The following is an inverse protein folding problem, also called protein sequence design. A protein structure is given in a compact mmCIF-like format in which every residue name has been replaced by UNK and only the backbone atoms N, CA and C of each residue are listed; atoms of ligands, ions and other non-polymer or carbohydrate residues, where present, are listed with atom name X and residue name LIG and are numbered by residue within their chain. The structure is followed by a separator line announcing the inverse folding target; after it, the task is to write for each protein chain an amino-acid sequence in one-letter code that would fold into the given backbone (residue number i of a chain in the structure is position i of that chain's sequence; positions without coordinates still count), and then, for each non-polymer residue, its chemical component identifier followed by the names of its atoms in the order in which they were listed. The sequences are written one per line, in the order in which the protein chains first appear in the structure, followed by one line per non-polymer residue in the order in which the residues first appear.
data_IF_582837099124
#
_entry.id   IF_582837099124
#
_cell.length_a   1.000
_cell.length_b   1.000
_cell.length_c   1.000
_cell.angle_alpha   90.00
_cell.angle_beta   90.00
_cell.angle_gamma   90.00
#
_symmetry.space_group_name_H-M   'P 1'
#
loop_
_entity.id
_entity.type
_entity.pdbx_description
1 polymer ?
#
# COMPACT_ATOMS: atom_id res chain seq x y z
N UNK A 1 -5.55 -43.36 14.78
CA UNK A 1 -6.60 -42.23 13.68
C UNK A 1 -5.93 -40.88 15.16
N UNK A 2 -4.90 -39.95 15.00
CA UNK A 2 -4.23 -39.40 15.78
C UNK A 2 -4.53 -37.80 14.42
N UNK A 3 -5.09 -36.89 15.11
CA UNK A 3 -5.47 -35.82 14.52
C UNK A 3 -4.50 -34.99 15.28
N UNK A 4 -3.74 -33.88 14.43
CA UNK A 4 -2.78 -33.16 14.53
C UNK A 4 -3.87 -31.76 14.30
N UNK A 5 -4.13 -31.10 15.50
CA UNK A 5 -5.06 -30.06 15.60
C UNK A 5 -3.58 -28.75 15.36
N UNK A 6 -3.65 -28.08 14.01
CA UNK A 6 -3.16 -27.19 14.22
C UNK A 6 -3.36 -25.92 14.21
N UNK A 7 -2.89 -26.09 15.87
CA UNK A 7 -3.19 -24.34 16.63
C UNK A 7 -3.60 -23.23 15.51
N UNK A 8 -4.43 -22.25 15.28
CA UNK A 8 -4.54 -21.08 14.28
C UNK A 8 -3.29 -20.07 15.10
N UNK A 9 -2.60 -19.85 13.89
CA UNK A 9 -1.34 -19.09 13.83
C UNK A 9 -2.13 -17.33 14.06
N UNK A 10 -2.31 -17.34 14.99
CA UNK A 10 -2.80 -16.27 15.84
C UNK A 10 -1.99 -15.14 16.49
N UNK A 11 -0.80 -14.46 15.38
CA UNK A 11 0.06 -13.49 16.20
C UNK A 11 -0.84 -12.53 16.25
N UNK A 12 -1.35 -11.65 17.23
CA UNK A 12 -1.53 -10.44 17.92
C UNK A 12 -0.11 -9.74 18.25
N UNK A 13 0.07 -9.27 16.66
CA UNK A 13 1.67 -8.09 16.63
C UNK A 13 1.12 -6.99 17.65
N UNK A 14 0.77 -6.75 18.53
CA UNK A 14 1.16 -5.55 19.27
C UNK A 14 1.98 -4.82 19.40
N UNK A 15 2.73 -4.31 18.31
CA UNK A 15 3.90 -3.22 18.11
C UNK A 15 2.98 -1.78 17.98
N UNK A 16 2.68 -1.21 19.26
CA UNK A 16 2.35 0.04 19.14
C UNK A 16 3.24 1.14 19.18
N UNK A 17 4.62 1.09 18.99
CA UNK A 17 5.65 1.77 18.79
C UNK A 17 6.74 1.72 17.04
N UNK A 18 6.51 2.79 16.49
CA UNK A 18 7.30 3.28 15.29
C UNK A 18 8.22 3.47 15.21
N UNK A 19 8.95 3.02 16.02
CA UNK A 19 10.51 3.25 16.38
C UNK A 19 11.37 1.90 16.24
N UNK A 20 12.55 1.87 14.85
CA UNK A 20 12.96 0.73 14.28
C UNK A 20 14.01 0.44 15.38
N UNK A 21 13.78 -0.82 16.49
CA UNK A 21 14.52 -1.31 17.01
C UNK A 21 13.52 -2.53 17.33
N UNK A 22 14.47 -3.54 16.56
CA UNK A 22 13.63 -5.02 16.88
C UNK A 22 14.47 -5.05 18.29
N UNK A 23 13.87 -5.17 19.25
CA UNK A 23 14.39 -5.35 20.89
C UNK A 23 13.67 -6.70 20.88
N UNK A 24 14.61 -7.46 20.63
CA UNK A 24 14.93 -8.81 20.99
C UNK A 24 14.50 -9.13 22.34
N UNK A 25 13.24 -9.27 22.65
CA UNK A 25 12.84 -9.66 24.38
C UNK A 25 13.76 -10.25 25.03
N UNK A 26 14.24 -9.97 26.48
CA UNK A 26 15.20 -10.92 27.14
C UNK A 26 14.41 -12.71 27.13
N UNK A 27 13.56 -12.89 27.13
CA UNK A 27 12.35 -14.28 26.70
C UNK A 27 13.45 -14.79 25.40
N UNK A 28 13.56 -14.42 24.34
CA UNK A 28 14.07 -14.95 23.20
C UNK A 28 15.43 -15.20 23.95
N UNK A 29 16.68 -14.55 24.68
CA UNK A 29 17.73 -14.94 25.29
C UNK A 29 18.06 -16.30 25.90
N UNK A 30 16.51 -16.34 26.86
CA UNK A 30 16.40 -17.59 28.06
C UNK A 30 16.37 -18.89 27.42
N UNK A 31 15.76 -18.81 25.99
CA UNK A 31 15.86 -20.04 25.40
C UNK A 31 16.69 -20.75 24.46
N UNK A 32 17.99 -20.17 24.71
CA UNK A 32 19.37 -20.91 24.19
C UNK A 32 19.33 -22.02 25.21
N UNK A 33 19.22 -23.76 25.10
CA UNK A 33 19.90 -24.31 25.84
C UNK A 33 21.24 -23.99 26.14
N UNK A 34 21.69 -23.64 27.47
CA UNK A 34 22.95 -24.48 27.98
C UNK A 34 23.09 -25.30 27.26
N UNK A 35 24.46 -25.45 26.84
CA UNK A 35 25.38 -26.54 26.08
C UNK A 35 25.81 -27.69 27.07
N UNK A 36 24.87 -28.65 27.52
CA UNK A 36 25.17 -29.77 28.31
C UNK A 36 25.21 -30.27 27.41
N UNK A 37 26.73 -31.75 27.63
CA UNK A 37 26.88 -32.76 26.75
C UNK A 37 25.84 -33.98 26.40
N UNK A 38 25.13 -33.35 25.37
CA UNK A 38 24.28 -34.35 24.76
C UNK A 38 24.92 -35.08 23.83
N UNK A 39 24.62 -36.74 23.46
CA UNK A 39 24.75 -37.55 22.90
C UNK A 39 24.29 -36.87 21.77
N UNK A 40 25.42 -37.55 20.20
CA UNK A 40 25.27 -36.75 19.35
C UNK A 40 23.95 -37.14 18.45
N UNK A 41 23.23 -38.20 18.83
CA UNK A 41 21.63 -38.79 18.24
C UNK A 41 20.80 -37.44 18.85
N UNK A 42 21.07 -37.32 20.14
CA UNK A 42 19.78 -36.60 20.93
C UNK A 42 20.19 -34.74 20.41
N UNK A 43 21.49 -33.95 20.32
CA UNK A 43 21.47 -33.06 19.29
C UNK A 43 21.19 -33.02 17.89
N UNK A 44 20.89 -34.40 17.37
CA UNK A 44 20.36 -34.02 16.05
C UNK A 44 19.22 -34.09 15.75
N UNK A 45 18.49 -34.38 16.66
CA UNK A 45 16.90 -35.02 16.72
C UNK A 45 16.28 -33.22 17.45
N UNK A 46 17.43 -33.04 18.04
CA UNK A 46 17.01 -31.39 18.95
C UNK A 46 17.34 -30.31 17.49
N UNK A 47 18.20 -30.41 16.68
CA UNK A 47 18.65 -29.63 15.66
C UNK A 47 17.10 -30.01 14.24
N UNK A 48 17.02 -31.44 14.18
CA UNK A 48 15.68 -31.26 13.15
C UNK A 48 14.00 -30.84 13.60
N UNK A 49 14.19 -31.06 15.39
CA UNK A 49 12.74 -30.34 15.77
C UNK A 49 13.15 -28.61 15.50
N UNK A 50 14.12 -28.32 15.55
CA UNK A 50 14.77 -26.59 15.10
C UNK A 50 14.09 -26.25 14.01
N UNK A 51 14.46 -27.17 12.89
CA UNK A 51 14.49 -26.98 11.91
C UNK A 51 13.27 -26.74 10.87
N UNK A 52 12.03 -28.00 11.46
CA UNK A 52 10.67 -28.66 11.28
C UNK A 52 10.25 -27.11 12.34
N UNK A 53 10.12 -26.61 13.00
CA UNK A 53 9.88 -25.83 13.57
C UNK A 53 9.92 -24.39 13.05
N UNK A 54 11.26 -23.94 12.33
CA UNK A 54 10.99 -22.54 11.48
C UNK A 54 10.49 -22.98 10.01
N UNK A 55 10.83 -24.04 9.62
CA UNK A 55 10.07 -24.42 8.32
C UNK A 55 8.56 -24.01 8.01
N UNK A 56 8.07 -24.75 9.00
CA UNK A 56 6.84 -24.29 9.43
C UNK A 56 6.28 -23.11 9.54
N UNK A 57 7.11 -21.93 10.83
CA UNK A 57 6.40 -21.15 10.81
C UNK A 57 6.87 -19.96 9.67
N UNK A 58 7.71 -20.39 8.63
CA UNK A 58 8.22 -19.92 7.50
C UNK A 58 6.87 -19.61 6.51
N UNK A 59 6.47 -21.36 6.36
CA UNK A 59 5.38 -21.09 5.94
C UNK A 59 4.59 -20.37 5.97
N UNK A 60 3.83 -20.90 7.30
CA UNK A 60 2.68 -19.88 7.83
C UNK A 60 3.02 -18.25 7.34
N UNK A 61 4.03 -18.06 8.03
CA UNK A 61 4.47 -16.36 7.43
C UNK A 61 4.21 -15.97 5.90
N UNK A 62 4.62 -16.80 5.14
CA UNK A 62 4.34 -16.56 3.55
C UNK A 62 2.80 -17.13 3.28
N UNK A 63 2.14 -17.78 3.67
CA UNK A 63 0.59 -18.00 3.50
C UNK A 63 -0.20 -16.72 4.08
N UNK A 64 0.44 -16.64 5.17
CA UNK A 64 -0.49 -15.19 5.74
C UNK A 64 0.03 -14.10 4.56
N UNK A 65 1.06 -13.37 3.82
CA UNK A 65 1.43 -12.15 3.58
C UNK A 65 1.02 -12.08 1.76
N UNK A 66 0.72 -13.72 1.51
CA UNK A 66 0.52 -14.23 0.19
C UNK A 66 -1.06 -13.65 0.25
N UNK A 67 -2.35 -14.29 1.38
CA UNK A 67 -3.55 -13.77 1.46
C UNK A 67 -3.99 -12.27 1.87
N UNK A 68 -2.69 -11.92 2.48
CA UNK A 68 -2.95 -10.40 2.81
C UNK A 68 -2.77 -9.31 1.60
N UNK A 69 -1.96 -9.93 0.57
CA UNK A 69 -1.65 -9.35 -0.50
C UNK A 69 -2.85 -9.64 -1.91
N UNK A 70 -3.39 -10.68 -1.84
CA UNK A 70 -4.39 -11.15 -2.15
C UNK A 70 -5.97 -10.11 -1.52
N UNK A 71 -6.02 -9.62 -0.94
CA UNK A 71 -6.79 -8.80 -0.39
C UNK A 71 -6.85 -7.27 -0.51
N UNK A 72 -5.50 -7.07 -0.13
CA UNK A 72 -5.21 -5.91 -0.75
C UNK A 72 -5.21 -5.54 -2.52
N UNK A 73 -4.93 -6.79 -3.22
CA UNK A 73 -5.39 -6.36 -4.50
C UNK A 73 -6.91 -6.61 -5.11
N UNK A 74 -7.53 -7.30 -4.16
CA UNK A 74 -9.13 -6.79 -4.47
C UNK A 74 -9.71 -5.64 -4.05
N UNK A 75 -9.02 -5.16 -2.87
CA UNK A 75 -9.75 -3.92 -2.62
C UNK A 75 -9.03 -2.50 -3.50
N UNK A 76 -7.83 -2.92 -3.48
CA UNK A 76 -7.41 -1.80 -4.64
C UNK A 76 -8.10 -1.95 -6.20
N UNK A 77 -8.57 -2.89 -7.09
CA UNK A 77 -9.30 -3.37 -7.81
C UNK A 77 -10.73 -3.00 -7.73
N UNK A 78 -11.40 -3.15 -6.41
CA UNK A 78 -12.51 -2.23 -6.10
C UNK A 78 -12.61 -1.25 -6.33
N UNK A 79 -11.35 -0.40 -6.00
CA UNK A 79 -11.58 1.31 -5.85
C UNK A 79 -11.50 1.45 -7.32
N UNK A 80 -10.08 1.17 -8.22
CA UNK A 80 -9.85 1.38 -9.08
C UNK A 80 -11.73 1.51 -10.01
N UNK A 81 -11.95 -0.15 -9.96
CA UNK A 81 -13.36 0.45 -10.85
C UNK A 81 -14.22 1.02 -10.19
N UNK A 82 -14.61 1.55 -8.70
CA UNK A 82 -15.61 2.51 -8.31
C UNK A 82 -15.01 3.66 -9.04
N UNK A 83 -13.62 3.95 -9.17
CA UNK A 83 -13.23 5.41 -9.84
C UNK A 83 -13.81 5.59 -11.34
N UNK A 84 -13.48 4.40 -12.32
CA UNK A 84 -13.72 4.01 -13.30
C UNK A 84 -15.36 4.66 -13.78
N UNK A 85 -16.11 4.24 -13.19
CA UNK A 85 -17.36 4.24 -13.08
C UNK A 85 -18.06 5.50 -12.50
N UNK A 86 -16.96 6.10 -11.43
CA UNK A 86 -17.21 7.89 -11.25
C UNK A 86 -16.58 8.83 -12.69
N UNK A 87 -15.99 8.16 -13.29
CA UNK A 87 -15.13 8.84 -14.10
C UNK A 87 -15.25 8.17 -15.48
N UNK A 88 -15.59 7.47 -16.52
CA UNK A 88 -15.68 6.66 -17.47
C UNK A 88 -14.68 7.28 -18.41
N UNK A 89 -14.67 8.82 -18.46
CA UNK A 89 -13.92 9.09 -19.35
C UNK A 89 -12.55 9.10 -18.67
N UNK A 90 -10.91 8.64 -19.53
CA UNK A 90 -10.08 8.65 -19.16
C UNK A 90 -9.82 10.19 -18.59
N UNK A 91 -9.19 10.47 -17.28
CA UNK A 91 -8.59 11.48 -17.25
C UNK A 91 -7.57 12.28 -18.07
N UNK A 92 -8.60 13.10 -18.50
CA UNK A 92 -7.13 13.71 -19.80
C UNK A 92 -6.02 14.62 -19.22
N UNK A 93 -4.98 14.07 -19.64
CA UNK A 93 -3.95 14.65 -19.05
C UNK A 93 -3.90 15.95 -19.21
N UNK A 94 -4.22 16.92 -18.36
CA UNK A 94 -4.49 18.01 -18.22
C UNK A 94 -3.44 19.05 -19.13
N UNK A 95 -1.94 19.00 -19.24
CA UNK A 95 -0.87 19.38 -19.45
C UNK A 95 0.32 18.40 -19.91
N UNK A 96 -0.10 17.66 -21.66
CA UNK A 96 0.42 16.68 -21.93
C UNK A 96 1.95 17.18 -22.35
N UNK A 97 2.07 17.86 -22.97
CA UNK A 97 2.87 18.32 -23.67
C UNK A 97 4.40 19.39 -22.19
N UNK A 98 3.53 19.68 -21.16
CA UNK A 98 5.05 20.48 -20.39
C UNK A 98 5.03 18.93 -19.47
N UNK A 99 4.49 17.55 -19.44
CA UNK A 99 4.93 16.44 -18.84
C UNK A 99 6.50 16.21 -19.68
N UNK A 100 6.09 15.76 -21.18
CA UNK A 100 7.27 15.68 -22.25
C UNK A 100 8.29 16.63 -21.65
N UNK A 101 7.86 18.00 -21.84
CA UNK A 101 8.97 19.12 -21.86
C UNK A 101 9.88 18.46 -20.32
N UNK A 102 9.05 18.73 -19.73
CA UNK A 102 9.94 18.54 -18.25
C UNK A 102 10.90 16.79 -18.44
N UNK A 103 10.15 16.14 -18.83
CA UNK A 103 10.93 14.46 -19.13
C UNK A 103 12.27 14.70 -19.46
N UNK A 104 12.08 15.53 -21.00
CA UNK A 104 13.22 15.39 -22.06
C UNK A 104 14.12 16.25 -20.96
N UNK A 105 13.63 17.35 -20.06
CA UNK A 105 14.83 18.20 -19.84
C UNK A 105 15.46 17.42 -18.32
N UNK A 106 14.61 16.53 -17.86
CA UNK A 106 15.71 16.09 -16.94
C UNK A 106 16.48 14.54 -17.88
N UNK A 107 15.74 14.22 -18.60
CA UNK A 107 17.06 12.81 -19.22
C UNK A 107 18.12 13.86 -19.56
N UNK A 108 18.08 15.03 -20.07
CA UNK A 108 18.82 15.98 -20.77
C UNK A 108 19.98 16.62 -19.55
N UNK A 109 19.51 16.73 -18.51
CA UNK A 109 19.76 17.23 -17.34
C UNK A 109 20.29 16.64 -16.40
N UNK A 110 20.36 15.52 -16.28
CA UNK A 110 20.11 14.41 -14.89
C UNK A 110 21.14 14.92 -13.99
N UNK A 111 21.97 15.81 -14.05
CA UNK A 111 23.51 15.87 -13.30
C UNK A 111 22.94 17.15 -12.85
N UNK A 112 22.23 18.45 -12.87
CA UNK A 112 21.82 19.62 -12.65
C UNK A 112 20.62 20.52 -12.55
N UNK A 113 19.32 18.78 -12.34
CA UNK A 113 17.69 19.04 -12.16
C UNK A 113 17.23 20.44 -12.10
N UNK A 114 17.95 21.29 -11.49
CA UNK A 114 17.09 22.38 -11.02
C UNK A 114 17.15 23.67 -12.54
N UNK A 115 17.87 22.90 -13.39
CA UNK A 115 17.60 24.18 -14.73
C UNK A 115 16.35 23.66 -15.57
N UNK A 116 15.80 22.68 -14.81
CA UNK A 116 14.26 22.23 -15.40
C UNK A 116 13.15 22.42 -14.46
N UNK A 117 13.52 23.35 -13.46
CA UNK A 117 12.48 23.97 -12.75
C UNK A 117 11.26 24.64 -13.11
N UNK A 118 11.83 25.79 -14.09
CA UNK A 118 11.22 26.73 -15.14
C UNK A 118 9.88 25.46 -16.01
N UNK A 119 10.27 24.72 -16.09
CA UNK A 119 9.49 23.45 -16.66
C UNK A 119 8.10 23.31 -15.47
N UNK A 120 8.74 22.62 -14.69
CA UNK A 120 7.62 22.67 -13.67
C UNK A 120 6.70 23.54 -13.13
N UNK A 121 7.38 24.82 -13.04
CA UNK A 121 6.36 26.06 -12.16
C UNK A 121 5.31 26.01 -13.62
N UNK A 122 6.16 25.59 -14.77
CA UNK A 122 4.63 26.08 -15.78
C UNK A 122 3.62 25.21 -15.68
N UNK A 123 4.27 23.49 -15.35
CA UNK A 123 3.19 22.61 -15.24
C UNK A 123 2.48 22.39 -13.89
N UNK A 124 2.96 23.05 -12.89
CA UNK A 124 2.29 23.56 -11.61
C UNK A 124 1.21 24.66 -11.92
N UNK A 125 1.01 25.29 -12.75
CA UNK A 125 0.20 26.43 -12.97
C UNK A 125 -0.86 26.53 -13.79
N UNK A 126 -0.15 25.32 -14.55
CA UNK A 126 -1.24 24.14 -15.94
C UNK A 126 -2.00 23.85 -14.79
N UNK A 127 -1.61 23.02 -13.78
CA UNK A 127 -2.80 22.26 -12.91
C UNK A 127 -3.76 23.61 -12.21
N UNK A 128 -3.13 24.21 -11.64
CA UNK A 128 -4.14 24.75 -10.78
C UNK A 128 -4.71 25.70 -11.73
N UNK A 129 -4.97 26.05 -12.91
CA UNK A 129 -5.76 26.39 -13.89
C UNK A 129 -6.90 25.61 -14.04
N UNK A 130 -6.22 24.40 -13.98
CA UNK A 130 -7.68 22.68 -14.41
C UNK A 130 -8.32 23.10 -13.20
N UNK A 131 -8.09 22.57 -11.53
CA UNK A 131 -8.40 22.46 -10.82
C UNK A 131 -9.55 23.95 -10.35
N UNK A 132 -8.83 25.30 -10.59
CA UNK A 132 -9.92 26.35 -10.86
C UNK A 132 -11.00 26.37 -11.25
N UNK A 133 -10.78 25.91 -13.05
CA UNK A 133 -12.15 25.92 -13.82
C UNK A 133 -12.88 24.48 -13.46
N UNK A 134 -12.52 23.50 -12.62
CA UNK A 134 -13.26 22.42 -12.24
C UNK A 134 -13.84 22.80 -10.95
N UNK A 135 -13.50 23.88 -10.34
CA UNK A 135 -14.14 24.28 -9.08
C UNK A 135 -15.36 25.39 -9.41
N UNK A 136 -15.26 25.99 -10.45
CA UNK A 136 -15.90 27.12 -10.82
C UNK A 136 -16.79 26.08 -11.74
N UNK A 137 -16.68 25.57 -12.72
CA UNK A 137 -18.28 24.59 -12.80
C UNK A 137 -18.55 23.67 -12.10
N UNK A 138 -18.69 23.40 -10.87
CA UNK A 138 -18.82 22.72 -9.86
C UNK A 138 -19.85 23.47 -9.20
N UNK A 139 -19.21 24.75 -8.86
CA UNK A 139 -20.37 26.12 -8.61
C UNK A 139 -21.58 26.67 -9.10
N UNK A 140 -21.14 26.28 -10.73
CA UNK A 140 -22.30 27.01 -11.60
C UNK A 140 -23.14 26.05 -11.90
N UNK A 141 -22.70 24.31 -11.64
CA UNK A 141 -23.70 23.40 -11.54
C UNK A 141 -24.72 23.63 -10.45
N UNK A 142 -24.05 23.65 -9.25
CA UNK A 142 -24.85 24.03 -7.96
C UNK A 142 -26.06 24.79 -8.03
N UNK A 143 -25.75 26.18 -8.04
CA UNK A 143 -26.72 27.19 -8.69
C UNK A 143 -27.40 27.15 -9.57
N UNK A 144 -27.26 25.84 -10.79
CA UNK A 144 -28.09 25.79 -11.72
C UNK A 144 -29.41 24.47 -11.30
N UNK A 145 -29.03 24.06 -10.37
CA UNK A 145 -29.52 23.22 -9.63
C UNK A 145 -30.52 23.72 -8.67
N UNK A 146 -29.84 24.87 -7.82
CA UNK A 146 -31.00 25.38 -7.24
C UNK A 146 -31.89 26.93 -7.87
N UNK A 147 -31.62 26.60 -8.96
CA UNK A 147 -32.86 27.52 -9.89
C UNK A 147 -33.90 26.63 -10.95
N UNK A 148 -34.08 25.28 -10.28
CA UNK A 148 -34.74 24.71 -11.08
C UNK A 148 -36.26 24.78 -10.21
N UNK A 149 -37.38 25.31 -11.09
CA UNK A 149 -38.55 25.28 -10.55
C UNK A 149 -38.92 23.64 -10.00
N UNK A 150 -39.54 23.92 -8.96
CA UNK A 150 -40.45 22.92 -7.73
C UNK A 150 -41.58 22.40 -8.55
N UNK A 151 -41.82 21.93 -9.38
CA UNK A 151 -42.89 21.64 -10.36
C UNK A 151 -43.77 20.85 -9.28
N UNK A 152 -44.91 21.84 -8.55
CA UNK A 152 -45.84 20.95 -7.31
C UNK A 152 -46.37 19.80 -8.41
N UNK A 153 -46.47 18.50 -7.79
CA UNK A 153 -47.06 17.76 -8.10
C UNK A 153 -48.55 18.05 -7.17
N UNK A 154 -49.26 18.61 -7.88
CA UNK A 154 -50.55 18.65 -7.05
C UNK A 154 -51.39 17.64 -8.18
N UNK A 155 -51.79 16.59 -7.79
CA UNK A 155 -53.31 15.91 -7.30
C UNK A 155 -53.18 14.63 -6.93
#
# INVERSE_FOLDING_TARGET
MGGSQSAPCKETLQNPDILNVVTLSDAAVQRLPLIADDSPTDKEKRNKNIDDFWRDRLHCIDDTYSEAKRVTDNEFNRLENSIRRLSPEPIKVSCPRLVDDAGTCYLTNGKEPLKCTHLIKKFERCLDSIVAEGAKRRHLDSIRRSKKPSHCKTD
#
